data_IF_900695541551
#
_entry.id   IF_900695541551
#
_cell.length_a   1.000
_cell.length_b   1.000
_cell.length_c   1.000
_cell.angle_alpha   90.00
_cell.angle_beta   90.00
_cell.angle_gamma   90.00
#
_symmetry.space_group_name_H-M   'P 1'
#
loop_
_entity.id
_entity.type
_entity.pdbx_description
1 polymer ?
#
# COMPACT_ATOMS: atom_id res chain seq x y z
N UNK A 1 -25.02 -1.90 1.19
CA UNK A 1 -24.94 -3.09 0.44
C UNK A 1 -23.41 -2.01 0.52
N UNK A 2 -21.64 -3.42 0.17
CA UNK A 2 -20.97 -2.60 -0.06
C UNK A 2 -20.56 -2.49 -1.57
N UNK A 3 -20.10 -1.37 -2.23
CA UNK A 3 -19.64 -1.16 -3.16
C UNK A 3 -18.70 -1.69 -3.87
N UNK A 4 -18.72 -2.40 -4.88
CA UNK A 4 -17.68 -3.55 -5.27
C UNK A 4 -17.01 -3.09 -6.47
N UNK A 5 -15.82 -2.89 -7.04
CA UNK A 5 -15.60 -2.02 -8.69
C UNK A 5 -14.35 -3.11 -8.96
N UNK A 6 -14.28 -3.87 -10.18
CA UNK A 6 -13.28 -4.97 -10.76
C UNK A 6 -13.15 -4.35 -12.19
N UNK A 7 -11.82 -3.68 -12.55
CA UNK A 7 -11.11 -3.44 -13.81
C UNK A 7 -10.06 -4.17 -13.96
N UNK A 8 -10.30 -4.79 -15.50
CA UNK A 8 -9.17 -5.38 -16.30
C UNK A 8 -7.75 -4.59 -16.51
N UNK A 9 -6.90 -4.84 -16.17
CA UNK A 9 -5.49 -3.61 -16.90
C UNK A 9 -4.65 -5.06 -17.20
N UNK A 10 -4.14 -5.08 -18.94
CA UNK A 10 -3.36 -6.14 -19.08
C UNK A 10 -2.01 -6.07 -18.80
N UNK A 11 -1.45 -4.48 -18.30
CA UNK A 11 0.16 -4.30 -18.46
C UNK A 11 0.08 -3.11 -17.50
N UNK A 12 1.16 -2.63 -16.71
CA UNK A 12 1.50 -2.01 -16.09
C UNK A 12 2.08 -1.01 -16.27
N UNK A 13 2.24 -0.19 -17.86
CA UNK A 13 2.36 1.09 -18.50
C UNK A 13 1.42 1.89 -17.85
N UNK A 14 2.53 3.15 -17.72
CA UNK A 14 1.22 4.65 -17.07
C UNK A 14 -0.38 4.89 -17.42
N UNK A 15 -0.14 5.04 -18.83
CA UNK A 15 -1.28 5.34 -19.37
C UNK A 15 -2.38 4.04 -19.51
N UNK A 16 -2.13 3.20 -18.86
CA UNK A 16 -3.08 1.75 -19.27
C UNK A 16 -3.50 1.58 -17.54
N UNK A 17 -2.74 1.81 -16.70
CA UNK A 17 -3.22 2.34 -15.34
C UNK A 17 -3.62 3.36 -14.93
N UNK A 18 -3.55 4.17 -15.66
CA UNK A 18 -4.34 5.38 -15.34
C UNK A 18 -5.76 5.25 -15.71
N UNK A 19 -6.21 4.79 -16.74
CA UNK A 19 -7.20 4.36 -17.24
C UNK A 19 -8.07 3.33 -16.89
N UNK A 20 -7.39 2.41 -16.15
CA UNK A 20 -7.65 1.62 -15.33
C UNK A 20 -7.96 2.25 -14.42
N UNK A 21 -7.49 2.58 -13.34
CA UNK A 21 -7.70 3.29 -12.32
C UNK A 21 -9.15 4.21 -12.22
N UNK A 22 -8.82 4.95 -13.25
CA UNK A 22 -10.34 6.11 -13.80
C UNK A 22 -11.38 5.09 -13.54
N UNK A 23 -11.23 4.33 -14.00
CA UNK A 23 -12.50 3.28 -14.20
C UNK A 23 -13.25 2.74 -13.04
N UNK A 24 -11.95 1.52 -12.32
CA UNK A 24 -12.22 0.80 -11.37
C UNK A 24 -12.97 1.95 -10.14
N UNK A 25 -12.40 3.70 -9.97
CA UNK A 25 -12.56 4.43 -9.24
C UNK A 25 -14.02 5.10 -9.23
N UNK A 26 -14.52 4.70 -10.70
CA UNK A 26 -15.87 5.70 -11.14
C UNK A 26 -16.94 5.49 -10.05
N UNK A 27 -17.06 4.11 -9.56
CA UNK A 27 -18.58 4.19 -8.44
C UNK A 27 -18.74 5.68 -7.35
N UNK A 28 -17.43 5.90 -7.40
CA UNK A 28 -17.27 6.40 -5.66
C UNK A 28 -16.62 7.98 -7.13
N UNK A 29 -16.55 8.44 -7.83
CA UNK A 29 -17.27 9.93 -8.45
C UNK A 29 -15.13 9.75 -8.58
N UNK A 30 -14.71 8.98 -8.89
CA UNK A 30 -12.60 9.39 -8.40
C UNK A 30 -12.53 9.45 -6.96
N UNK A 31 -11.20 9.29 -7.10
CA UNK A 31 -10.95 9.85 -5.74
C UNK A 31 -10.91 10.68 -4.51
N UNK A 32 -11.32 12.07 -5.21
CA UNK A 32 -11.93 13.10 -4.70
C UNK A 32 -12.61 13.17 -3.53
N UNK A 33 -13.45 11.78 -3.57
CA UNK A 33 -14.64 11.65 -2.76
C UNK A 33 -14.22 10.94 -1.52
N UNK A 34 -12.98 10.53 -1.68
CA UNK A 34 -12.19 9.62 -0.58
C UNK A 34 -11.35 10.34 0.18
N UNK A 35 -10.25 11.40 -0.69
CA UNK A 35 -8.97 11.89 -0.42
C UNK A 35 -9.27 13.52 -0.36
N UNK A 36 -9.23 14.29 0.37
CA UNK A 36 -8.98 15.53 0.33
C UNK A 36 -7.75 16.28 0.37
N UNK A 37 -7.98 17.74 -0.52
CA UNK A 37 -6.64 18.52 -0.12
C UNK A 37 -6.26 18.44 1.11
N UNK A 38 -5.14 18.10 0.99
CA UNK A 38 -4.02 18.16 2.48
C UNK A 38 -3.90 16.58 3.17
N UNK A 39 -4.66 16.02 2.82
CA UNK A 39 -4.94 14.62 3.74
C UNK A 39 -3.50 14.15 3.84
N UNK A 40 -2.95 13.31 4.51
CA UNK A 40 -1.96 12.36 4.83
C UNK A 40 -2.36 11.22 4.35
N UNK A 41 -2.29 10.78 3.16
CA UNK A 41 -2.66 9.38 2.38
C UNK A 41 -1.08 8.37 2.83
N UNK A 42 -1.71 7.41 3.50
CA UNK A 42 -0.44 5.94 3.64
C UNK A 42 -0.86 5.36 2.91
N UNK A 43 -0.13 4.96 1.36
CA UNK A 43 -0.23 4.16 0.50
C UNK A 43 0.70 3.03 0.94
N UNK A 44 -0.33 1.43 1.25
CA UNK A 44 0.34 0.42 1.78
C UNK A 44 0.46 -0.88 0.69
N UNK A 45 1.49 -0.70 0.40
CA UNK A 45 1.98 -1.59 -0.91
C UNK A 45 1.86 -3.21 -0.07
N UNK A 46 2.49 -4.18 -0.75
CA UNK A 46 3.00 -4.91 -0.49
C UNK A 46 4.50 -5.55 -0.47
N UNK A 47 5.80 -4.91 0.04
CA UNK A 47 7.11 -4.89 -0.01
C UNK A 47 7.46 -6.28 0.63
N UNK A 48 6.82 -7.55 1.10
CA UNK A 48 7.12 -8.74 1.70
C UNK A 48 8.71 -8.97 1.42
N UNK A 49 9.09 -8.98 0.55
CA UNK A 49 10.72 -9.08 0.08
C UNK A 49 11.20 -8.36 -0.81
N UNK A 50 12.70 -8.01 -1.28
CA UNK A 50 13.33 -7.62 -2.08
C UNK A 50 12.94 -8.35 -3.63
N UNK A 51 12.13 -9.24 -3.84
CA UNK A 51 11.86 -10.09 -5.14
C UNK A 51 11.48 -8.84 -6.08
N UNK A 52 12.16 -9.12 -7.57
CA UNK A 52 11.86 -7.59 -8.36
C UNK A 52 10.43 -8.23 -9.28
N UNK A 53 9.95 -7.04 -9.77
CA UNK A 53 8.57 -6.60 -10.57
C UNK A 53 8.13 -8.55 -11.30
N UNK A 54 9.10 -8.96 -11.86
CA UNK A 54 9.03 -10.17 -13.00
C UNK A 54 8.50 -11.48 -11.71
N UNK A 55 8.88 -11.61 -10.38
CA UNK A 55 8.62 -12.41 -10.04
C UNK A 55 6.85 -12.35 -9.15
N UNK A 56 6.56 -10.80 -9.36
CA UNK A 56 4.91 -10.78 -9.35
C UNK A 56 4.82 -10.85 -8.07
N UNK A 57 6.08 -10.98 -6.46
CA UNK A 57 5.90 -11.13 -5.02
C UNK A 57 5.32 -9.83 -4.63
N UNK A 58 5.54 -8.93 -4.77
CA UNK A 58 5.09 -7.48 -4.38
C UNK A 58 4.21 -6.94 -5.09
N UNK A 59 3.88 -5.57 -4.48
CA UNK A 59 2.87 -4.77 -5.49
C UNK A 59 3.91 -4.22 -6.46
N UNK A 60 3.74 -4.26 -8.03
CA UNK A 60 4.05 -3.41 -8.64
C UNK A 60 4.30 -2.16 -8.78
N UNK A 61 5.38 -1.90 -8.60
CA UNK A 61 6.31 -0.22 -8.19
C UNK A 61 4.92 0.56 -9.50
N UNK A 62 4.83 0.41 -10.46
CA UNK A 62 4.38 1.27 -11.41
C UNK A 62 3.23 1.41 -10.97
N UNK A 63 1.71 0.61 -10.23
CA UNK A 63 0.61 0.73 -9.84
C UNK A 63 0.80 1.95 -8.73
N UNK A 64 1.90 1.44 -8.02
CA UNK A 64 1.74 2.00 -6.45
C UNK A 64 2.48 3.78 -7.16
N UNK A 65 3.07 3.27 -7.56
CA UNK A 65 3.50 5.31 -8.60
C UNK A 65 1.79 5.92 -9.02
N UNK A 66 1.09 5.37 -10.18
CA UNK A 66 -0.15 5.29 -10.60
C UNK A 66 -0.96 6.13 -9.26
N UNK A 67 -1.00 5.17 -8.68
CA UNK A 67 -2.10 5.54 -7.45
C UNK A 67 -1.44 6.67 -6.41
N UNK A 68 -0.19 6.78 -6.06
CA UNK A 68 0.05 8.31 -5.48
C UNK A 68 0.25 9.75 -6.37
N UNK A 69 0.08 9.18 -7.76
CA UNK A 69 -0.14 10.06 -8.65
C UNK A 69 -1.71 10.78 -8.32
N UNK A 70 -2.58 10.30 -8.16
CA UNK A 70 -3.70 10.48 -8.28
C UNK A 70 -4.19 10.99 -7.67
N UNK A 71 -3.83 10.17 -5.99
CA UNK A 71 -3.64 11.32 -4.45
C UNK A 71 -3.29 12.45 -4.48
N UNK A 72 -2.04 12.59 -5.27
CA UNK A 72 -1.74 14.68 -5.39
C UNK A 72 -2.31 15.00 -6.38
N UNK A 73 -3.17 14.53 -7.66
CA UNK A 73 -3.56 14.98 -8.53
C UNK A 73 -5.06 15.88 -7.37
N UNK A 74 -5.59 15.18 -6.80
CA UNK A 74 -6.78 15.55 -5.81
C UNK A 74 -6.04 16.29 -4.19
N UNK A 75 -4.68 16.49 -4.75
CA UNK A 75 -4.47 17.53 -3.45
C UNK A 75 -4.11 16.76 -2.39
N UNK A 76 -4.22 15.53 -1.96
CA UNK A 76 -3.55 14.76 -1.19
C UNK A 76 -1.86 14.52 -0.98
N UNK A 77 -1.47 13.98 0.13
CA UNK A 77 -0.08 14.02 0.45
C UNK A 77 0.19 12.48 0.52
N UNK A 78 0.76 11.59 -0.33
CA UNK A 78 0.63 10.62 -0.21
C UNK A 78 1.88 10.35 0.40
N UNK A 79 2.07 8.98 0.82
CA UNK A 79 3.27 8.83 1.42
C UNK A 79 3.52 6.89 1.57
N UNK A 80 4.67 6.50 1.10
CA UNK A 80 4.50 4.94 1.60
C UNK A 80 5.18 4.43 2.73
N UNK A 81 4.52 3.38 3.49
CA UNK A 81 4.99 2.56 4.30
C UNK A 81 4.55 0.70 4.38
N UNK A 82 4.98 0.45 4.85
CA UNK A 82 5.04 -1.11 5.09
C UNK A 82 6.31 -1.87 6.23
N UNK A 83 5.64 -2.71 6.83
CA UNK A 83 6.93 -3.35 7.54
C UNK A 83 7.24 -5.10 6.95
N UNK A 84 8.13 -4.95 5.67
CA UNK A 84 8.36 -6.12 5.29
C UNK A 84 8.55 -6.97 6.63
N UNK A 85 8.67 -8.37 6.11
CA UNK A 85 9.41 -9.31 7.27
C UNK A 85 10.98 -9.34 7.12
N UNK A 86 11.36 -9.20 6.09
CA UNK A 86 12.94 -9.69 5.58
C UNK A 86 13.55 -7.92 5.47
N UNK A 87 14.24 -7.02 6.05
CA UNK A 87 14.98 -6.02 5.64
C UNK A 87 14.09 -4.81 6.25
N UNK A 88 14.20 -3.43 5.63
CA UNK A 88 13.27 -2.38 6.15
C UNK A 88 12.71 -1.93 4.56
N UNK A 89 11.31 -1.43 4.39
CA UNK A 89 11.11 -0.46 3.62
C UNK A 89 11.42 -0.07 2.18
N UNK A 90 12.78 0.81 2.62
CA UNK A 90 14.05 1.66 1.68
C UNK A 90 14.23 0.51 1.14
N UNK A 91 14.85 -0.45 1.75
CA UNK A 91 15.37 -1.26 0.93
C UNK A 91 15.06 -2.24 0.25
N UNK A 92 13.60 -2.68 0.61
CA UNK A 92 13.09 -3.59 -0.37
C UNK A 92 12.45 -2.46 -1.34
N UNK A 93 12.53 -1.40 -1.46
CA UNK A 93 11.45 -0.48 -2.67
C UNK A 93 12.77 -0.08 -3.58
N UNK A 94 14.39 -0.04 -3.08
CA UNK A 94 15.71 -0.61 -4.01
C UNK A 94 15.37 -1.42 -4.33
N UNK A 95 15.59 -2.48 -4.25
CA UNK A 95 15.43 -3.64 -4.59
C UNK A 95 14.25 -4.35 -5.50
N UNK A 96 13.50 -3.83 -6.09
CA UNK A 96 12.51 -4.15 -6.68
C UNK A 96 12.07 -2.97 -7.38
N UNK A 97 12.58 -1.81 -7.48
CA UNK A 97 12.70 -0.58 -8.50
C UNK A 97 11.65 0.61 -8.25
N UNK A 98 10.68 0.74 -6.53
CA UNK A 98 9.89 1.55 -6.44
C UNK A 98 11.11 2.66 -5.74
N UNK A 99 11.79 2.50 -5.27
CA UNK A 99 12.97 3.61 -4.72
C UNK A 99 13.11 4.96 -6.13
N UNK A 100 13.02 4.41 -7.28
CA UNK A 100 13.76 5.38 -8.49
C UNK A 100 12.26 6.02 -8.58
N UNK A 101 11.21 4.98 -8.50
CA UNK A 101 9.37 6.07 -9.11
C UNK A 101 9.46 6.92 -7.62
N UNK A 102 9.82 6.19 -6.63
CA UNK A 102 9.06 7.05 -5.38
C UNK A 102 10.12 8.31 -5.05
N UNK A 103 11.50 8.87 -5.73
CA UNK A 103 12.45 9.82 -5.40
C UNK A 103 11.59 10.68 -6.83
N UNK A 104 11.51 10.52 -8.19
CA UNK A 104 10.63 11.19 -9.36
C UNK A 104 9.76 11.97 -8.76
N UNK A 105 8.69 11.14 -7.80
CA UNK A 105 7.24 11.73 -7.51
C UNK A 105 7.92 12.42 -6.12
N UNK A 106 8.56 12.70 -5.95
CA UNK A 106 8.99 13.22 -4.24
C UNK A 106 7.81 12.63 -3.05
N UNK A 107 7.76 10.92 -3.17
CA UNK A 107 7.24 10.68 -2.70
C UNK A 107 7.35 9.86 -1.71
N UNK A 108 7.56 10.29 -0.35
CA UNK A 108 8.42 9.77 0.78
C UNK A 108 8.03 8.01 1.23
N UNK A 109 9.04 7.61 1.57
CA UNK A 109 8.82 5.68 1.99
C UNK A 109 9.41 6.25 3.74
N UNK A 110 8.24 5.62 4.11
CA UNK A 110 8.66 6.00 5.90
C UNK A 110 8.82 4.52 6.61
N UNK A 111 9.73 4.33 6.74
CA UNK A 111 9.67 3.20 8.02
C UNK A 111 8.98 3.35 8.98
N UNK A 112 7.83 2.16 9.42
CA UNK A 112 6.76 2.04 10.84
C UNK A 112 7.99 2.10 11.95
N UNK A 113 8.61 3.00 12.82
CA UNK A 113 8.87 3.36 13.63
C UNK A 113 8.05 3.97 14.48
N UNK A 114 8.84 4.01 16.08
CA UNK A 114 8.00 4.42 17.21
C UNK A 114 7.20 3.64 18.04
N UNK A 115 6.12 4.95 18.52
CA UNK A 115 5.14 4.87 19.70
C UNK A 115 4.13 3.55 18.54
N UNK A 116 3.31 2.26 19.41
CA UNK A 116 2.43 1.59 18.74
C UNK A 116 0.89 1.90 19.88
N UNK A 117 0.02 1.86 18.71
CA UNK A 117 -1.36 1.53 18.85
C UNK A 117 -1.98 0.61 19.76
N UNK A 118 -2.41 0.26 20.99
CA UNK A 118 -3.34 -0.78 21.52
C UNK A 118 -4.20 -1.09 20.23
N UNK A 119 -4.51 -2.60 19.97
CA UNK A 119 -5.84 -3.32 19.24
C UNK A 119 -6.77 -3.23 20.43
N UNK A 120 -7.86 -3.20 20.27
CA UNK A 120 -8.86 -3.80 21.27
C UNK A 120 -9.18 -4.71 21.21
N UNK A 121 -9.74 -6.39 22.33
CA UNK A 121 -10.39 -7.34 21.93
C UNK A 121 -9.28 -8.71 21.71
N UNK A 122 -9.89 -9.13 20.99
CA UNK A 122 -8.92 -10.58 20.94
C UNK A 122 -7.39 -10.39 20.22
N UNK A 123 -7.28 -9.36 19.62
CA UNK A 123 -5.99 -9.26 18.77
C UNK A 123 -5.04 -8.04 19.97
N UNK A 124 -5.42 -8.34 20.92
CA UNK A 124 -5.04 -7.11 22.09
C UNK A 124 -3.40 -7.00 22.53
N UNK A 125 -2.33 -8.32 21.90
CA UNK A 125 -1.38 -8.41 21.82
C UNK A 125 -0.63 -7.62 20.51
N UNK A 126 -1.58 -7.74 19.40
CA UNK A 126 -0.86 -6.95 18.25
C UNK A 126 -1.27 -5.41 18.21
N UNK A 127 0.15 -4.55 17.88
CA UNK A 127 0.28 -3.19 17.94
C UNK A 127 0.41 -2.14 16.55
N UNK A 128 -0.65 -1.01 16.52
CA UNK A 128 -0.53 -0.93 15.16
C UNK A 128 0.35 0.29 14.70
N UNK A 129 1.43 0.46 14.02
CA UNK A 129 2.34 1.72 13.74
C UNK A 129 1.70 3.09 13.54
N UNK A 130 2.42 3.89 14.58
CA UNK A 130 1.87 5.18 14.39
C UNK A 130 1.47 5.86 13.28
N UNK A 131 2.53 5.79 12.26
CA UNK A 131 2.36 6.27 11.25
C UNK A 131 1.45 5.90 10.07
N UNK A 132 0.59 4.78 10.34
CA UNK A 132 -0.62 3.54 9.75
C UNK A 132 -1.64 4.34 10.44
N UNK A 133 -1.62 4.74 11.87
CA UNK A 133 -3.35 5.70 12.63
C UNK A 133 -2.66 7.20 12.64
N UNK A 134 -2.04 7.54 12.08
CA UNK A 134 -1.91 9.14 12.29
C UNK A 134 -2.23 9.60 10.53
N UNK A 135 -2.22 8.77 9.75
CA UNK A 135 -2.85 8.96 8.61
C UNK A 135 -4.58 9.19 8.27
N UNK A 136 -4.57 10.04 7.45
CA UNK A 136 -6.06 10.38 7.36
C UNK A 136 -6.93 9.84 6.54
N UNK A 137 -6.26 9.05 5.61
CA UNK A 137 -6.64 7.91 4.53
C UNK A 137 -5.57 7.07 4.74
N UNK A 138 -5.87 5.48 4.46
CA UNK A 138 -4.62 4.73 4.01
C UNK A 138 -5.20 4.08 2.69
N UNK A 139 -4.93 3.50 1.62
CA UNK A 139 -5.11 3.15 0.81
C UNK A 139 -4.50 1.90 0.85
N UNK A 140 -4.95 0.68 0.79
CA UNK A 140 -4.51 -0.80 0.82
C UNK A 140 -4.36 -1.51 -0.26
N UNK A 141 -2.97 -1.61 -1.03
CA UNK A 141 -2.20 -1.78 -2.21
C UNK A 141 -2.22 -3.59 -2.44
N UNK A 142 -2.88 -4.68 -1.93
CA UNK A 142 -2.47 -6.03 -1.72
C UNK A 142 -1.94 -6.44 -2.91
N UNK A 143 -0.69 -7.47 -3.04
CA UNK A 143 -0.73 -8.20 -4.20
C UNK A 143 -1.49 -9.54 -3.82
N UNK A 144 -2.19 -10.07 -4.62
CA UNK A 144 -2.90 -11.66 -4.10
C UNK A 144 -2.32 -12.76 -5.50
N UNK A 145 -1.91 -13.79 -4.21
CA UNK A 145 -1.49 -14.32 -4.47
C UNK A 145 -1.94 -15.83 -3.87
N UNK A 146 -0.68 -17.05 -3.83
CA UNK A 146 -0.65 -17.96 -3.08
C UNK A 146 -0.19 -17.77 -1.82
N UNK A 147 -0.42 -18.77 -0.63
CA UNK A 147 -0.39 -18.37 0.68
C UNK A 147 -0.30 -20.03 1.29
N UNK A 148 1.16 -20.29 1.76
CA UNK A 148 1.52 -21.63 2.81
C UNK A 148 0.17 -21.84 3.75
N UNK A 149 0.31 -20.82 4.34
CA UNK A 149 -0.68 -20.99 6.10
C UNK A 149 -2.46 -20.38 5.95
N UNK A 150 -2.60 -19.78 5.06
CA UNK A 150 -3.42 -18.84 4.54
C UNK A 150 -4.42 -19.04 3.81
N UNK A 151 -3.75 -20.00 2.18
CA UNK A 151 -4.64 -20.54 1.44
C UNK A 151 -3.96 -19.59 -0.12
N UNK A 152 -4.27 -18.13 0.22
CA UNK A 152 -4.27 -16.61 -0.29
C UNK A 152 -3.61 -15.57 0.46
N UNK A 153 -3.32 -14.75 -0.55
CA UNK A 153 -3.02 -13.14 -0.19
C UNK A 153 -4.18 -12.72 -0.14
N UNK A 154 -4.74 -11.81 0.25
CA UNK A 154 -5.59 -10.52 0.21
C UNK A 154 -5.89 -9.13 0.67
N UNK A 155 -6.50 -8.19 0.87
CA UNK A 155 -6.85 -6.92 1.46
C UNK A 155 -6.09 -7.12 2.58
N UNK A 156 -7.15 -8.03 3.71
CA UNK A 156 -6.45 -8.02 5.11
C UNK A 156 -5.40 -8.25 5.71
N UNK A 157 -4.75 -9.51 4.81
CA UNK A 157 -3.69 -9.76 5.36
C UNK A 157 -2.35 -8.75 5.05
N UNK A 158 -2.78 -8.15 3.97
CA UNK A 158 -1.94 -7.31 3.74
C UNK A 158 -1.71 -5.91 4.96
N UNK A 159 -2.62 -6.08 5.80
CA UNK A 159 -2.63 -5.00 6.80
C UNK A 159 -1.52 -4.73 7.79
N UNK A 160 -1.67 -6.51 8.12
CA UNK A 160 -0.64 -6.63 9.22
C UNK A 160 0.76 -6.28 8.84
N UNK A 161 1.58 -5.59 7.74
CA UNK A 161 2.43 -4.73 7.31
C UNK A 161 2.24 -3.33 7.99
N UNK A 162 1.44 -3.15 8.63
CA UNK A 162 1.13 -2.12 9.52
C UNK A 162 1.65 -2.05 11.03
N UNK A 163 1.83 -3.01 11.47
CA UNK A 163 1.81 -4.04 12.58
C UNK A 163 3.91 -3.97 12.71
N UNK A 164 4.09 -2.76 13.44
CA UNK A 164 5.61 -3.10 12.84
C UNK A 164 6.40 -4.37 13.37
N UNK A 165 7.75 -4.61 12.94
CA UNK A 165 8.61 -6.30 13.62
C UNK A 165 7.98 -7.09 13.74
N UNK A 166 8.43 -8.38 14.31
CA UNK A 166 8.55 -9.78 14.99
C UNK A 166 6.99 -10.16 15.51
N UNK A 167 6.50 -8.70 16.09
CA UNK A 167 4.86 -9.61 16.38
C UNK A 167 3.69 -9.96 15.78
N UNK A 168 4.23 -9.84 14.52
CA UNK A 168 3.50 -10.67 13.28
C UNK A 168 3.38 -11.96 13.38
N UNK A 169 4.63 -12.62 13.59
CA UNK A 169 4.35 -14.14 13.69
C UNK A 169 4.14 -14.66 15.57
N UNK A 170 3.26 -15.21 15.35
CA UNK A 170 2.55 -16.19 16.56
C UNK A 170 3.66 -17.63 16.37
#
# INVERSE_FOLDING_TARGET
MATVSFQACAAYEPAALSSALESLLQPWDGLATIVKPGDRVLLKPNLLTGARPERQCTTHPQLVAAVAQQVMAVGGRPFLGDSPAFGSAVGVARANGLWELAQSLNLPIVEFQGDRYAVPGEFGHLRLSREAMGADVLINLPKVKSHCQLTLTLGVKNLFGCVPGKMKAW
#
